data_IF_066367137086
#
_entry.id   IF_066367137086
#
_cell.length_a   1.000
_cell.length_b   1.000
_cell.length_c   1.000
_cell.angle_alpha   90.00
_cell.angle_beta   90.00
_cell.angle_gamma   90.00
#
_symmetry.space_group_name_H-M   'P 1'
#
loop_
_entity.id
_entity.type
_entity.pdbx_description
1 polymer ?
#
# COMPACT_ATOMS: atom_id res chain seq x y z
N UNK A 1 -6.55 12.15 -19.27
CA UNK A 1 -6.25 11.37 -18.15
C UNK A 1 -5.15 10.30 -18.22
N UNK A 2 -4.33 10.97 -17.02
CA UNK A 2 -3.04 10.01 -16.95
C UNK A 2 -3.05 8.61 -16.91
N UNK A 3 -2.33 7.96 -17.63
CA UNK A 3 -2.19 6.24 -17.42
C UNK A 3 -1.46 6.30 -16.12
N UNK A 4 -1.34 4.97 -15.39
CA UNK A 4 -1.16 4.62 -14.33
C UNK A 4 -0.49 3.21 -14.64
N UNK A 5 0.12 2.64 -13.30
CA UNK A 5 0.17 1.19 -13.36
C UNK A 5 -0.17 0.50 -12.05
N UNK A 6 -0.74 -0.27 -11.77
CA UNK A 6 -0.93 -0.68 -10.75
C UNK A 6 -0.51 -2.27 -10.69
N UNK A 7 -0.09 -3.16 -9.22
CA UNK A 7 0.22 -4.55 -9.12
C UNK A 7 0.63 -4.31 -7.66
N UNK A 8 0.16 -5.70 -7.15
CA UNK A 8 0.14 -6.28 -6.30
C UNK A 8 1.95 -7.06 -5.78
N UNK A 9 2.81 -6.27 -4.99
CA UNK A 9 4.12 -6.59 -4.48
C UNK A 9 3.88 -7.34 -3.33
N UNK A 10 5.04 -7.83 -2.97
CA UNK A 10 5.75 -7.97 -1.74
C UNK A 10 7.19 -7.39 -1.49
N UNK A 11 6.88 -6.50 0.12
CA UNK A 11 8.08 -5.69 0.33
C UNK A 11 8.91 -6.37 1.21
N UNK A 12 9.76 -6.12 2.06
CA UNK A 12 10.76 -6.60 2.75
C UNK A 12 9.61 -7.75 3.66
N UNK A 13 10.88 -8.93 4.23
CA UNK A 13 10.13 -9.78 5.44
C UNK A 13 8.33 -10.27 4.87
N UNK A 14 7.66 -9.96 3.49
CA UNK A 14 6.94 -11.06 2.95
C UNK A 14 5.85 -9.86 3.12
N UNK A 15 5.78 -8.49 3.74
CA UNK A 15 4.82 -7.84 3.23
C UNK A 15 3.91 -7.79 2.15
N UNK A 16 2.45 -7.94 1.89
CA UNK A 16 1.92 -7.69 0.77
C UNK A 16 1.47 -5.93 0.43
N UNK A 17 1.57 -5.82 -0.46
CA UNK A 17 1.08 -4.05 -0.77
C UNK A 17 0.48 -3.88 -1.99
N UNK A 18 -0.25 -3.01 -2.51
CA UNK A 18 -0.70 -2.74 -3.31
C UNK A 18 -0.12 -1.24 -4.10
N UNK A 19 0.84 -1.55 -5.48
CA UNK A 19 1.37 -0.17 -5.46
C UNK A 19 1.07 0.13 -7.04
N UNK A 20 1.12 1.51 -6.75
CA UNK A 20 -0.09 2.16 -7.90
C UNK A 20 1.18 3.49 -8.15
N UNK A 21 1.10 3.39 -9.64
CA UNK A 21 2.14 4.50 -10.12
C UNK A 21 2.20 4.99 -11.09
N UNK A 22 2.32 6.72 -11.37
CA UNK A 22 2.01 6.97 -13.01
C UNK A 22 2.51 6.75 -13.60
N UNK A 23 2.13 6.27 -15.27
CA UNK A 23 2.99 5.75 -16.18
C UNK A 23 3.90 6.57 -16.65
N UNK A 24 5.68 6.71 -17.19
CA UNK A 24 5.80 7.76 -17.70
C UNK A 24 7.50 7.92 -17.64
N UNK A 25 7.93 8.70 -17.92
CA UNK A 25 9.22 8.71 -17.03
C UNK A 25 9.66 10.25 -16.39
N UNK A 26 9.11 10.95 -15.24
CA UNK A 26 8.81 11.91 -14.75
C UNK A 26 8.86 11.53 -13.37
N UNK A 27 9.71 12.06 -12.20
CA UNK A 27 9.60 11.85 -11.24
C UNK A 27 8.30 12.38 -10.21
N UNK A 28 7.65 11.56 -9.02
CA UNK A 28 6.66 11.85 -8.59
C UNK A 28 6.54 11.49 -6.94
N UNK A 29 6.15 12.17 -6.49
CA UNK A 29 6.27 11.80 -4.91
C UNK A 29 5.85 10.52 -4.45
N UNK A 30 5.91 10.30 -3.40
CA UNK A 30 5.09 9.33 -2.64
C UNK A 30 4.19 9.18 -1.13
N UNK A 31 3.32 8.16 -1.60
CA UNK A 31 2.48 8.47 -0.31
C UNK A 31 2.28 7.02 0.22
N UNK A 32 2.32 6.73 1.43
CA UNK A 32 2.37 5.37 2.43
C UNK A 32 0.69 5.67 2.66
N UNK A 33 -0.39 4.64 2.48
CA UNK A 33 -0.96 4.75 2.41
C UNK A 33 -1.72 3.57 3.53
N UNK A 34 -2.47 4.16 4.44
CA UNK A 34 -2.95 3.28 6.01
C UNK A 34 -4.55 2.30 5.05
N UNK A 35 -4.74 1.45 5.39
CA UNK A 35 -5.76 0.80 5.06
C UNK A 35 -7.01 1.17 6.53
N UNK A 36 -8.22 1.29 6.34
CA UNK A 36 -9.01 1.13 7.96
C UNK A 36 -9.08 -0.52 8.18
N UNK A 37 -9.94 -0.81 9.38
CA UNK A 37 -10.12 -1.65 10.02
C UNK A 37 -10.29 -3.03 9.40
N UNK A 38 -10.57 -3.31 8.54
CA UNK A 38 -11.39 -4.13 7.28
C UNK A 38 -9.75 -4.83 6.45
N UNK A 39 -8.72 -3.95 6.68
CA UNK A 39 -7.30 -4.66 5.96
C UNK A 39 -7.34 -4.40 4.81
N UNK A 40 -6.73 -4.46 3.97
CA UNK A 40 -6.44 -3.76 2.56
C UNK A 40 -7.38 -4.46 2.00
N UNK A 41 -8.33 -3.60 1.30
CA UNK A 41 -9.60 -4.24 0.38
C UNK A 41 -9.77 -3.39 -0.69
N UNK A 42 -10.77 -3.36 -1.45
CA UNK A 42 -10.88 -2.61 -2.73
C UNK A 42 -11.14 -1.46 -2.89
N UNK A 43 -11.58 -0.57 -1.82
CA UNK A 43 -11.71 0.60 -1.23
C UNK A 43 -10.42 1.10 -1.15
N UNK A 44 -9.51 0.95 -0.28
CA UNK A 44 -7.97 1.43 -0.31
C UNK A 44 -7.08 1.58 -1.68
N UNK A 45 -7.52 0.40 -2.70
CA UNK A 45 -6.27 -0.20 -3.63
C UNK A 45 -7.24 0.85 -4.97
N UNK A 46 -8.45 0.98 -4.96
CA UNK A 46 -9.04 2.01 -6.16
C UNK A 46 -8.67 3.70 -5.18
N UNK A 47 -8.69 3.95 -3.77
CA UNK A 47 -8.09 5.21 -3.49
C UNK A 47 -6.08 5.38 -4.03
N UNK A 48 -5.72 4.22 -3.69
CA UNK A 48 -4.12 4.26 -4.25
C UNK A 48 -3.94 4.42 -6.03
N UNK A 49 -5.03 4.27 -6.59
CA UNK A 49 -4.95 4.27 -7.90
C UNK A 49 -5.24 5.99 -7.86
N UNK A 50 -6.51 6.36 -7.57
CA UNK A 50 -6.56 7.88 -8.24
C UNK A 50 -5.60 9.05 -7.32
N UNK A 51 -4.57 8.29 -6.25
CA UNK A 51 -3.51 9.19 -6.23
C UNK A 51 -2.97 8.85 -6.97
N UNK A 52 -2.55 8.18 -7.78
CA UNK A 52 -1.48 7.95 -8.89
C UNK A 52 -1.66 8.32 -10.34
N UNK A 53 -3.44 8.61 -10.40
CA UNK A 53 -3.78 9.50 -11.19
C UNK A 53 -3.46 11.22 -11.55
N UNK A 54 -3.25 11.41 -10.20
CA UNK A 54 -3.03 12.87 -9.64
C UNK A 54 -1.50 13.07 -9.97
N UNK A 55 -0.21 11.85 -9.96
CA UNK A 55 0.47 12.51 -10.20
C UNK A 55 1.70 11.44 -8.82
N UNK A 56 1.21 10.84 -7.88
CA UNK A 56 1.71 10.09 -6.46
C UNK A 56 2.36 8.65 -6.57
N UNK A 57 2.44 8.55 -6.18
CA UNK A 57 3.15 6.51 -6.08
C UNK A 57 2.54 6.60 -5.06
N UNK A 58 1.29 5.53 -4.78
CA UNK A 58 0.93 5.21 -4.01
C UNK A 58 1.40 3.76 -3.51
N UNK A 59 1.79 3.69 -2.36
CA UNK A 59 1.72 2.17 -1.98
C UNK A 59 1.14 2.06 -0.65
N UNK A 60 0.06 1.27 -0.80
CA UNK A 60 -0.69 0.54 0.19
C UNK A 60 -0.36 -0.95 1.08
N UNK A 61 0.43 -0.45 2.08
CA UNK A 61 0.72 -1.90 2.29
C UNK A 61 -0.63 -2.95 3.26
N UNK A 62 -0.55 -4.17 3.00
CA UNK A 62 -1.43 -5.06 4.17
C UNK A 62 -1.04 -5.14 5.15
N UNK A 63 -1.07 -3.80 6.07
CA UNK A 63 -1.10 -4.42 7.79
C UNK A 63 -1.43 -4.97 8.59
N UNK A 64 -2.95 -6.14 8.18
CA UNK A 64 -3.03 -7.15 8.72
C UNK A 64 -2.81 -8.33 7.96
N UNK A 65 -2.41 -8.40 7.52
CA UNK A 65 -1.81 -9.85 6.35
C UNK A 65 -1.76 -10.91 7.24
N UNK A 66 -0.91 -10.62 8.53
CA UNK A 66 -0.86 -12.06 9.24
C UNK A 66 -2.02 -12.34 10.21
N UNK A 67 -3.49 -11.74 9.63
CA UNK A 67 -4.36 -12.36 10.43
C UNK A 67 -5.27 -13.66 9.61
N UNK A 68 -5.63 -14.91 10.19
CA UNK A 68 -5.73 -16.28 9.52
C UNK A 68 -6.87 -16.11 8.67
N UNK A 69 -8.30 -15.30 9.01
CA UNK A 69 -9.04 -15.53 8.59
C UNK A 69 -9.33 -13.94 7.52
N UNK A 70 -8.51 -13.42 6.76
CA UNK A 70 -9.02 -11.87 5.94
C UNK A 70 -10.49 -12.29 5.80
N UNK A 71 -11.08 -12.84 5.12
CA UNK A 71 -12.65 -12.56 4.58
C UNK A 71 -13.27 -12.28 5.70
N UNK A 72 -13.24 -12.96 6.62
CA UNK A 72 -13.99 -12.22 8.29
C UNK A 72 -13.55 -11.04 8.55
N UNK A 73 -12.09 -10.46 8.45
CA UNK A 73 -11.64 -9.17 8.61
C UNK A 73 -12.47 -8.47 7.46
N UNK A 74 -12.35 -8.63 6.37
CA UNK A 74 -12.62 -7.96 5.78
C UNK A 74 -14.30 -7.57 4.95
N UNK A 75 -15.09 -8.49 5.95
CA UNK A 75 -16.67 -8.33 6.45
C UNK A 75 -16.38 -7.50 7.47
N UNK A 76 -16.02 -7.27 8.22
CA UNK A 76 -15.79 -6.13 9.15
C UNK A 76 -16.39 -7.40 10.75
N UNK A 77 -16.44 -8.56 10.02
CA UNK A 77 -17.12 -9.66 11.54
C UNK A 77 -15.92 -9.93 12.97
N UNK A 78 -14.74 -9.87 12.45
CA UNK A 78 -13.45 -9.56 13.47
C UNK A 78 -12.39 -8.29 12.93
N UNK A 79 -11.90 -8.20 14.08
CA UNK A 79 -10.95 -6.83 14.10
C UNK A 79 -9.70 -7.16 14.21
N UNK A 80 -8.39 -7.04 14.40
CA UNK A 80 -6.91 -7.29 14.43
C UNK A 80 -6.20 -6.40 15.40
N UNK A 81 -5.86 -7.22 16.26
CA UNK A 81 -5.22 -6.66 17.48
C UNK A 81 -3.64 -5.69 17.14
N UNK A 82 -3.88 -5.02 16.13
CA UNK A 82 -2.71 -4.24 15.47
C UNK A 82 -2.05 -3.16 16.24
N UNK A 83 -0.32 -3.45 16.90
CA UNK A 83 0.54 -3.29 17.56
C UNK A 83 1.17 -1.79 16.98
N UNK A 84 1.66 -0.87 17.52
CA UNK A 84 2.73 0.46 17.23
C UNK A 84 3.92 -0.48 16.90
N UNK A 85 4.57 -1.26 17.44
CA UNK A 85 5.34 -2.03 16.56
C UNK A 85 5.67 -2.22 15.07
N UNK A 86 4.28 -3.24 14.97
CA UNK A 86 4.31 -4.10 14.01
C UNK A 86 3.87 -2.66 12.62
N UNK A 87 3.20 -1.80 13.38
CA UNK A 87 2.95 -0.36 11.74
C UNK A 87 4.23 -0.14 11.76
N UNK A 88 5.58 -0.06 12.86
CA UNK A 88 6.69 0.93 12.44
C UNK A 88 7.07 -0.24 11.59
N UNK A 89 7.44 -1.61 11.50
CA UNK A 89 7.65 -2.63 11.16
C UNK A 89 7.76 -2.14 9.41
N UNK A 90 5.94 -2.14 9.34
CA UNK A 90 5.65 -2.56 7.82
C UNK A 90 5.98 -1.29 7.02
N UNK A 91 5.88 0.15 8.49
CA UNK A 91 5.62 0.98 7.46
C UNK A 91 7.14 1.69 6.91
N UNK A 92 8.22 1.08 7.40
CA UNK A 92 10.33 0.96 7.35
C UNK A 92 10.08 -0.11 5.92
N UNK A 93 9.21 -1.14 6.00
CA UNK A 93 9.23 -2.09 4.96
C UNK A 93 8.99 -1.52 3.49
N UNK A 94 7.91 -0.32 3.36
CA UNK A 94 7.07 -0.03 2.61
C UNK A 94 8.40 0.89 2.21
N UNK A 95 8.68 2.22 2.98
CA UNK A 95 9.26 3.02 2.43
C UNK A 95 11.11 2.32 1.64
N UNK A 96 10.93 1.40 2.53
CA UNK A 96 12.57 0.93 1.66
C UNK A 96 12.06 0.29 0.67
N UNK A 97 11.32 -0.25 -0.21
CA UNK A 97 10.47 -0.63 -1.16
C UNK A 97 10.35 0.29 -2.05
N UNK A 98 9.97 1.72 -1.75
CA UNK A 98 9.63 2.62 -2.50
C UNK A 98 10.68 3.72 -2.62
N UNK A 99 12.07 3.66 -2.03
CA UNK A 99 13.48 3.41 -2.01
C UNK A 99 14.51 3.33 -3.24
N UNK A 100 13.47 1.61 -3.74
CA UNK A 100 13.99 1.40 -5.32
C UNK A 100 13.47 1.81 -6.27
N UNK A 101 12.33 2.56 -6.20
CA UNK A 101 11.52 2.84 -7.52
C UNK A 101 12.36 4.11 -8.00
N UNK A 102 12.93 4.34 -9.53
CA UNK A 102 13.77 5.16 -10.26
C UNK A 102 12.60 6.28 -10.21
N UNK A 103 11.30 6.53 -10.18
CA UNK A 103 10.39 7.72 -10.16
C UNK A 103 10.20 8.17 -8.86
N UNK A 104 10.83 7.70 -8.21
CA UNK A 104 10.51 8.59 -6.88
C UNK A 104 11.18 9.61 -6.81
N UNK A 105 10.39 10.95 -5.88
CA UNK A 105 11.17 12.18 -6.12
C UNK A 105 11.56 12.45 -4.71
N UNK A 106 12.89 12.40 -4.43
CA UNK A 106 13.60 12.00 -2.89
C UNK A 106 13.29 13.48 -2.13
#
# INVERSE_FOLDING_TARGET
MPDIVTKTIRCAQGLPAFLAVPSGAGKAPAIVLMHERYGLVRHTCDLAARLARDGFIAIAPDFFYRHDDQDALHRGDVGYAFKDAEAVEHIDAALAELATLPQLDR
#
